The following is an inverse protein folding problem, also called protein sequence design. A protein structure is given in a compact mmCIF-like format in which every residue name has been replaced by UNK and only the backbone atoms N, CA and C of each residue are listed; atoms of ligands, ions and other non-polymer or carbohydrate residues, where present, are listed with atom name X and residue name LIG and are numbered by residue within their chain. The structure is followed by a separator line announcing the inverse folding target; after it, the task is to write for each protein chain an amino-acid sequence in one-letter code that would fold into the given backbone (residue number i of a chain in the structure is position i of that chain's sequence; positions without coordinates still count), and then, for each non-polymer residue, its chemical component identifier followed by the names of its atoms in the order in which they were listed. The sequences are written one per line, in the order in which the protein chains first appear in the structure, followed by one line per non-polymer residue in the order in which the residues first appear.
data_IF_365446143246
#
_entry.id   IF_365446143246
#
_cell.length_a   1.000
_cell.length_b   1.000
_cell.length_c   1.000
_cell.angle_alpha   90.00
_cell.angle_beta   90.00
_cell.angle_gamma   90.00
#
_symmetry.space_group_name_H-M   'P 1'
#
loop_
_entity.id
_entity.type
_entity.pdbx_description
1 polymer ?
#
# COMPACT_ATOMS: atom_id res chain seq x y z
N UNK A 1 12.84 -16.49 3.28
CA UNK A 1 11.83 -15.77 1.88
C UNK A 1 10.45 -15.76 2.44
N UNK A 2 9.91 -17.15 2.64
CA UNK A 2 8.83 -17.72 2.71
C UNK A 2 7.88 -16.86 3.66
N UNK A 3 8.26 -16.42 5.00
CA UNK A 3 8.08 -15.35 6.31
C UNK A 3 7.79 -13.68 5.53
N UNK A 4 8.53 -13.27 4.60
CA UNK A 4 8.40 -12.18 3.79
C UNK A 4 6.87 -11.98 3.19
N UNK A 5 7.04 -13.30 2.22
CA UNK A 5 5.99 -13.60 1.33
C UNK A 5 4.58 -13.16 2.11
N UNK A 6 4.36 -14.32 2.77
CA UNK A 6 3.22 -14.46 3.64
C UNK A 6 2.75 -13.44 4.37
N UNK A 7 3.86 -12.35 5.13
CA UNK A 7 3.89 -11.36 5.92
C UNK A 7 3.39 -10.07 4.96
N UNK A 8 3.74 -10.08 3.57
CA UNK A 8 3.65 -9.58 2.33
C UNK A 8 2.26 -9.78 2.10
N UNK A 9 1.16 -11.27 1.84
CA UNK A 9 0.16 -11.11 1.51
C UNK A 9 -0.65 -10.70 2.54
N UNK A 10 -0.42 -10.93 3.83
CA UNK A 10 -1.40 -10.44 4.85
C UNK A 10 -1.37 -8.98 5.35
N UNK A 11 -0.66 -8.31 4.63
CA UNK A 11 -0.66 -6.63 4.89
C UNK A 11 -1.77 -6.37 3.75
N UNK A 12 -1.45 -7.33 2.56
CA UNK A 12 -2.10 -6.94 1.16
C UNK A 12 -3.87 -7.06 1.73
N UNK A 13 -3.81 -8.12 1.95
CA UNK A 13 -5.52 -8.88 2.63
C UNK A 13 -5.90 -8.28 3.70
N UNK A 14 -5.07 -8.14 4.46
CA UNK A 14 -5.52 -6.59 5.84
C UNK A 14 -5.73 -5.05 5.26
N UNK A 15 -5.11 -4.46 4.09
CA UNK A 15 -5.72 -3.41 3.50
C UNK A 15 -6.87 -3.47 2.68
N UNK A 16 -7.12 -5.17 2.10
CA UNK A 16 -8.34 -5.09 1.26
C UNK A 16 -9.14 -4.93 1.91
N UNK A 17 -9.10 -5.49 3.39
CA UNK A 17 -10.32 -5.80 4.49
C UNK A 17 -10.35 -4.35 4.80
N UNK A 18 -9.47 -3.60 5.29
CA UNK A 18 -9.76 -2.18 5.43
C UNK A 18 -10.62 -1.22 5.00
N UNK A 19 -10.34 -1.06 3.90
CA UNK A 19 -10.70 -0.65 2.64
C UNK A 19 -11.90 -0.93 2.83
N UNK A 20 -12.63 -2.40 2.34
CA UNK A 20 -14.04 -3.07 2.47
C UNK A 20 -14.86 -2.06 3.78
N UNK A 21 -13.76 -2.19 4.77
CA UNK A 21 -15.16 -1.82 6.33
C UNK A 21 -14.77 -0.45 6.13
N UNK A 22 -14.13 0.17 5.53
CA UNK A 22 -14.25 1.81 5.62
C UNK A 22 -15.46 1.86 4.51
N UNK A 23 -15.30 1.48 3.39
CA UNK A 23 -16.58 1.98 2.61
C UNK A 23 -18.16 1.16 2.40
N UNK A 24 -18.04 0.03 3.77
CA UNK A 24 -19.19 0.10 4.28
C UNK A 24 -19.96 1.06 5.32
N UNK A 25 -19.22 1.38 6.01
CA UNK A 25 -18.85 2.27 7.37
C UNK A 25 -19.19 4.08 6.44
N UNK A 26 -18.25 4.29 5.66
CA UNK A 26 -18.98 5.46 4.88
C UNK A 26 -20.38 5.35 3.91
N UNK A 27 -20.78 4.36 3.26
CA UNK A 27 -22.40 4.03 3.38
C UNK A 27 -23.19 4.65 3.82
N UNK A 28 -23.04 3.60 5.10
CA UNK A 28 -23.73 3.57 6.21
C UNK A 28 -24.03 4.99 6.88
N UNK A 29 -22.83 5.93 6.91
CA UNK A 29 -22.98 7.08 7.46
C UNK A 29 -23.56 8.31 6.51
N UNK A 30 -23.28 8.13 5.11
CA UNK A 30 -23.60 8.91 3.90
C UNK A 30 -25.53 8.34 3.51
N UNK A 31 -26.17 7.41 4.17
CA UNK A 31 -27.29 7.09 3.94
C UNK A 31 -27.93 7.18 5.22
N UNK A 32 -27.09 7.62 6.30
CA UNK A 32 -28.22 7.88 7.45
C UNK A 32 -28.23 9.65 7.13
N UNK A 33 -27.23 10.34 6.65
CA UNK A 33 -27.33 11.55 6.11
C UNK A 33 -28.49 12.24 5.13
N UNK A 34 -28.82 11.19 4.07
CA UNK A 34 -29.00 11.39 3.28
C UNK A 34 -30.43 10.82 3.32
N UNK A 35 -31.20 9.98 4.39
CA UNK A 35 -32.37 9.78 5.31
C UNK A 35 -33.06 11.22 5.74
N UNK A 36 -31.46 11.91 6.88
CA UNK A 36 -32.75 12.95 7.52
C UNK A 36 -32.22 14.02 6.63
N UNK A 37 -31.61 14.68 5.21
CA UNK A 37 -31.99 15.35 3.93
C UNK A 37 -33.04 14.95 3.46
N UNK A 38 -33.91 14.08 3.60
CA UNK A 38 -34.84 14.23 2.36
C UNK A 38 -34.71 13.55 1.01
N UNK A 39 -32.58 13.65 0.74
CA UNK A 39 -32.23 13.42 -0.37
C UNK A 39 -32.07 11.58 -0.50
N UNK A 40 -31.73 11.50 -2.32
CA UNK A 40 -31.77 10.02 -2.33
C UNK A 40 -30.17 9.61 -1.75
N UNK A 41 -29.99 8.34 -1.22
CA UNK A 41 -28.73 7.67 -0.64
C UNK A 41 -27.59 7.34 -1.78
N UNK A 42 -26.60 7.66 -1.45
CA UNK A 42 -25.49 6.86 -2.69
C UNK A 42 -25.58 5.42 -2.58
N UNK A 43 -25.74 4.77 -4.05
CA UNK A 43 -25.11 2.95 -3.74
C UNK A 43 -23.56 3.34 -3.28
N UNK A 44 -23.40 1.73 -2.69
CA UNK A 44 -22.95 1.46 -1.92
C UNK A 44 -20.81 1.19 -2.94
N UNK A 45 -21.58 0.54 -3.97
CA UNK A 45 -20.56 0.39 -5.52
C UNK A 45 -20.09 2.18 -6.11
N UNK A 46 -21.12 3.11 -5.99
CA UNK A 46 -20.45 4.27 -6.12
C UNK A 46 -19.54 5.02 -4.85
N UNK A 47 -19.44 4.48 -3.47
CA UNK A 47 -18.83 4.49 -2.59
C UNK A 47 -17.61 4.19 -2.75
N UNK A 48 -17.74 2.74 -2.76
CA UNK A 48 -16.37 1.50 -2.99
C UNK A 48 -15.52 2.16 -4.18
N UNK A 49 -16.10 2.62 -5.13
CA UNK A 49 -15.33 2.93 -6.74
C UNK A 49 -14.99 4.38 -6.59
N UNK A 50 -15.22 5.29 -6.13
CA UNK A 50 -14.63 6.66 -5.76
C UNK A 50 -15.82 7.45 -6.43
N UNK A 51 -17.06 7.51 -7.07
CA UNK A 51 -17.70 7.93 -7.88
C UNK A 51 -18.66 9.09 -6.80
N UNK A 52 -18.27 9.02 -5.34
CA UNK A 52 -18.92 9.83 -3.99
C UNK A 52 -17.94 9.17 -3.38
N UNK A 53 -17.09 10.00 -3.06
CA UNK A 53 -15.78 9.96 -1.84
C UNK A 53 -15.56 10.78 -0.81
N UNK A 54 -15.17 10.04 0.38
CA UNK A 54 -14.88 10.78 1.54
C UNK A 54 -13.53 10.75 1.71
N UNK A 55 -12.45 11.22 2.59
CA UNK A 55 -11.12 11.52 2.51
C UNK A 55 -11.05 10.24 3.34
N UNK A 56 -11.65 9.01 4.46
CA UNK A 56 -11.48 8.04 4.65
C UNK A 56 -11.46 6.92 3.56
N UNK A 57 -12.26 6.92 2.98
CA UNK A 57 -12.37 6.03 1.89
C UNK A 57 -10.90 6.21 0.79
N UNK A 58 -10.94 7.58 0.47
CA UNK A 58 -10.30 7.91 -0.80
C UNK A 58 -8.36 7.02 0.41
N UNK A 59 -8.20 7.04 1.74
CA UNK A 59 -7.16 7.46 2.20
C UNK A 59 -6.97 5.57 2.04
N UNK A 60 -8.00 4.80 2.59
CA UNK A 60 -7.97 3.35 2.61
C UNK A 60 -7.59 2.97 0.86
N UNK A 61 -8.19 3.86 -0.28
CA UNK A 61 -7.95 3.06 -1.37
C UNK A 61 -6.29 3.30 -1.97
N UNK A 62 -5.94 4.79 -1.70
CA UNK A 62 -4.73 4.90 -2.15
C UNK A 62 -3.84 4.15 -0.41
N UNK A 63 -3.73 3.55 0.25
CA UNK A 63 -3.18 2.37 1.13
C UNK A 63 -3.19 1.28 0.17
N UNK A 64 -3.94 1.14 -0.34
CA UNK A 64 -4.10 -0.37 -1.47
C UNK A 64 -3.10 -0.07 -2.83
N UNK A 65 -3.50 0.91 -3.12
CA UNK A 65 -2.95 1.69 -4.69
C UNK A 65 -1.36 1.55 -4.59
N UNK A 66 -1.09 2.18 -3.28
CA UNK A 66 0.48 2.84 -2.84
C UNK A 66 1.01 1.29 -2.74
N UNK A 67 0.64 0.49 -1.70
CA UNK A 67 0.91 -0.52 -1.75
C UNK A 67 1.30 -2.02 -2.92
N UNK A 68 0.06 -1.81 -3.94
CA UNK A 68 0.28 -2.91 -5.02
C UNK A 68 1.79 -2.12 -5.74
N UNK A 69 1.19 -0.47 -6.35
CA UNK A 69 2.44 0.02 -6.88
C UNK A 69 4.02 -0.01 -6.72
N UNK A 70 4.39 -0.07 -5.61
CA UNK A 70 5.38 -0.48 -4.82
C UNK A 70 5.71 -1.74 -5.36
N UNK A 71 4.82 -3.10 -4.71
CA UNK A 71 5.32 -3.98 -4.74
C UNK A 71 5.67 -4.36 -5.85
N UNK A 72 4.95 -4.21 -6.84
CA UNK A 72 5.82 -4.46 -8.76
C UNK A 72 6.88 -4.09 -8.52
N UNK A 73 7.77 -3.28 -7.95
CA UNK A 73 9.35 -2.76 -8.21
C UNK A 73 9.54 -4.09 -6.97
N UNK A 74 9.21 -4.26 -5.71
CA UNK A 74 9.91 -4.85 -4.66
C UNK A 74 10.09 -6.30 -5.07
N UNK A 75 8.86 -6.68 -5.19
CA UNK A 75 8.88 -8.22 -5.76
C UNK A 75 10.16 -8.94 -6.48
N UNK A 76 9.83 -8.46 -7.95
CA UNK A 76 11.00 -8.72 -8.89
C UNK A 76 12.69 -8.81 -8.80
N UNK A 77 12.61 -7.43 -8.04
CA UNK A 77 13.97 -7.19 -7.23
C UNK A 77 14.48 -8.26 -5.57
N UNK A 78 13.37 -8.29 -5.15
CA UNK A 78 13.65 -9.34 -4.31
C UNK A 78 14.07 -10.87 -4.38
N UNK A 79 13.29 -11.02 -5.41
CA UNK A 79 13.40 -12.77 -6.10
C UNK A 79 14.99 -12.93 -6.79
N UNK A 80 14.87 -11.59 -7.53
CA UNK A 80 16.05 -11.72 -8.27
C UNK A 80 17.03 -11.51 -7.63
N UNK A 81 17.30 -10.39 -6.13
CA UNK A 81 18.28 -10.27 -5.39
C UNK A 81 18.67 -11.67 -4.55
N UNK A 82 17.80 -12.29 -4.09
CA UNK A 82 17.59 -13.70 -2.97
C UNK A 82 18.16 -14.64 -4.08
N UNK A 83 18.53 -15.45 -5.26
CA UNK A 83 18.51 -15.92 -6.37
C UNK A 83 19.85 -15.72 -6.55
N UNK A 84 20.25 -14.52 -6.63
CA UNK A 84 22.14 -14.31 -7.29
C UNK A 84 22.62 -14.12 -5.70
N UNK A 85 22.64 -13.64 -5.05
CA UNK A 85 23.45 -12.39 -3.67
C UNK A 85 23.49 -13.46 -2.57
N UNK A 86 21.99 -14.60 -2.21
CA UNK A 86 22.08 -15.25 -1.06
C UNK A 86 20.81 -14.45 -0.40
N UNK A 87 19.56 -14.55 -0.17
CA UNK A 87 18.71 -13.81 0.19
C UNK A 87 18.91 -12.64 1.82
N UNK A 88 19.74 -12.68 2.67
CA UNK A 88 19.70 -12.48 3.70
C UNK A 88 19.89 -10.70 3.94
N UNK A 89 20.38 -10.11 3.20
CA UNK A 89 20.01 -8.61 2.93
C UNK A 89 18.76 -8.18 2.08
N UNK A 90 18.30 -8.67 1.20
CA UNK A 90 17.23 -8.35 0.77
C UNK A 90 15.82 -8.89 1.80
N UNK A 91 16.25 -9.90 2.35
CA UNK A 91 14.99 -10.11 2.70
C UNK A 91 15.19 -9.29 4.30
N UNK A 92 15.85 -8.24 4.66
CA UNK A 92 15.98 -7.50 5.59
C UNK A 92 15.26 -6.34 5.04
N UNK A 93 15.89 -5.90 3.87
CA UNK A 93 15.45 -4.46 3.47
C UNK A 93 13.94 -4.58 2.89
N UNK A 94 13.19 -6.37 2.74
CA UNK A 94 12.15 -6.22 2.34
C UNK A 94 11.37 -6.38 3.75
N UNK A 95 11.80 -6.82 5.18
CA UNK A 95 10.83 -6.22 6.14
C UNK A 95 10.93 -5.38 6.59
N UNK A 96 11.89 -4.26 6.29
CA UNK A 96 11.57 -2.98 6.99
C UNK A 96 10.89 -1.96 5.60
N UNK A 97 10.61 -2.45 4.24
CA UNK A 97 9.43 -1.93 3.72
C UNK A 97 8.41 -2.18 4.22
N UNK A 98 8.12 -3.52 4.41
CA UNK A 98 7.13 -3.79 5.16
C UNK A 98 6.28 -2.90 6.25
N UNK A 99 6.98 -2.50 7.23
CA UNK A 99 7.06 -2.16 8.81
C UNK A 99 6.69 -0.57 7.83
N UNK A 100 7.02 -0.10 7.18
CA UNK A 100 7.23 0.92 6.72
C UNK A 100 5.58 1.08 6.18
N UNK A 101 5.28 0.34 5.67
CA UNK A 101 4.04 0.14 4.65
C UNK A 101 2.42 0.26 6.02
N UNK A 102 2.64 -0.29 7.09
CA UNK A 102 1.76 0.09 8.29
C UNK A 102 1.58 1.57 8.12
N UNK A 103 2.22 2.18 8.06
CA UNK A 103 2.60 3.50 8.40
C UNK A 103 1.81 4.47 7.62
N UNK A 104 2.04 3.92 6.02
CA UNK A 104 1.37 4.32 5.22
C UNK A 104 -0.09 5.32 5.54
N UNK A 105 -1.33 4.65 5.87
CA UNK A 105 -2.23 5.26 5.52
C UNK A 105 -2.77 6.39 6.93
N UNK A 106 -1.84 6.20 7.91
CA UNK A 106 -1.68 7.56 8.84
C UNK A 106 -0.88 8.66 8.23
N UNK A 107 0.33 8.04 7.74
CA UNK A 107 0.92 9.27 6.75
C UNK A 107 0.43 9.97 5.77
N UNK A 108 -0.47 9.07 4.99
CA UNK A 108 -1.42 10.13 3.88
C UNK A 108 -2.40 10.21 4.73
N UNK A 109 -3.32 10.22 5.46
CA UNK A 109 -4.27 11.53 6.17
C UNK A 109 -3.91 12.44 6.63
N UNK A 110 -2.17 12.38 6.66
CA UNK A 110 -1.53 13.74 7.79
C UNK A 110 -0.97 14.62 6.36
N UNK A 111 -1.05 13.94 4.97
CA UNK A 111 -0.59 14.84 3.78
C UNK A 111 1.04 14.63 3.62
N UNK A 112 1.33 16.10 3.30
CA UNK A 112 2.76 16.35 2.67
C UNK A 112 3.52 17.23 4.26
N UNK A 113 4.47 16.79 4.47
CA UNK A 113 5.51 16.36 4.01
C UNK A 113 5.53 14.57 4.24
N UNK A 114 4.53 14.13 5.33
CA UNK A 114 4.91 13.05 6.18
C UNK A 114 4.71 11.71 5.02
N UNK A 115 3.78 11.72 4.10
CA UNK A 115 3.89 10.74 2.88
C UNK A 115 5.19 10.47 2.31
N UNK A 116 6.03 11.52 2.00
CA UNK A 116 7.14 11.83 1.35
C UNK A 116 8.04 10.72 2.81
N UNK A 117 7.93 11.07 3.46
CA UNK A 117 9.21 10.56 4.88
C UNK A 117 8.55 9.08 5.03
N UNK A 118 7.41 8.46 4.48
CA UNK A 118 7.62 7.32 5.09
C UNK A 118 7.30 6.22 3.01
N UNK A 119 7.98 7.00 1.63
CA UNK A 119 8.01 6.34 0.72
C UNK A 119 9.07 6.64 0.03
N UNK A 120 9.53 7.57 0.36
CA UNK A 120 11.27 7.93 -0.12
C UNK A 120 12.57 6.75 0.53
N UNK A 121 12.47 6.35 1.49
CA UNK A 121 12.96 5.49 1.78
C UNK A 121 13.11 4.47 1.22
N UNK A 122 11.34 4.00 1.15
CA UNK A 122 11.12 2.51 0.72
C UNK A 122 11.61 2.48 -0.84
N UNK A 123 11.23 3.56 -1.70
CA UNK A 123 11.92 3.55 -3.46
C UNK A 123 13.01 3.49 -2.77
N UNK A 124 14.09 4.37 -2.15
CA UNK A 124 15.87 4.23 -2.27
C UNK A 124 16.06 2.54 -1.55
N UNK A 125 15.21 1.86 -0.99
CA UNK A 125 15.85 0.79 -0.58
C UNK A 125 15.39 -0.23 -2.02
N UNK A 126 14.10 -0.27 -2.68
CA UNK A 126 13.93 -0.80 -4.10
C UNK A 126 15.46 -0.39 -4.77
N UNK A 127 15.27 0.58 -4.99
CA UNK A 127 16.22 1.38 -6.09
C UNK A 127 17.94 0.77 -5.97
N UNK A 128 18.00 0.99 -4.27
CA UNK A 128 19.65 -0.03 -3.57
C UNK A 128 19.68 -1.32 -4.55
N UNK A 129 18.62 -2.26 -4.25
CA UNK A 129 18.61 -4.01 -4.53
C UNK A 129 18.84 -3.81 -6.18
N UNK A 130 18.18 -3.07 -7.18
CA UNK A 130 18.27 -3.05 -8.12
C UNK A 130 20.08 -2.11 -8.90
N UNK A 131 20.24 -1.64 -7.82
CA UNK A 131 21.88 -1.11 -8.36
C UNK A 131 22.71 -2.09 -8.21
N UNK A 132 22.63 -3.27 -7.20
CA UNK A 132 23.06 -4.19 -6.91
C UNK A 132 23.22 -5.19 -8.09
N UNK A 133 21.86 -5.48 -8.24
CA UNK A 133 21.55 -6.48 -9.47
C UNK A 133 22.26 -5.73 -10.95
N UNK A 134 22.06 -4.74 -11.19
CA UNK A 134 22.71 -4.17 -12.28
C UNK A 134 24.03 -4.45 -12.73
N UNK A 135 24.93 -4.22 -11.55
CA UNK A 135 26.48 -3.79 -11.21
C UNK A 135 26.56 -5.45 -11.71
N UNK A 136 25.75 -6.49 -11.19
CA UNK A 136 26.11 -8.11 -11.20
C UNK A 136 26.07 -8.34 -12.63
N UNK A 137 24.83 -7.76 -13.11
CA UNK A 137 24.74 -8.13 -14.32
C UNK A 137 25.44 -7.27 -15.73
N UNK A 138 26.20 -6.15 -15.21
CA UNK A 138 27.73 -5.77 -16.25
C UNK A 138 26.71 -4.75 -16.79
N UNK A 139 25.62 -4.03 -16.55
CA UNK A 139 24.98 -2.78 -17.14
C UNK A 139 25.67 -1.85 -16.31
N UNK A 140 25.92 -1.34 -15.40
CA UNK A 140 26.40 -0.53 -14.96
C UNK A 140 27.64 -0.54 -14.07
#
# INVERSE_FOLDING_TARGET
MARVLCAWALTYYGFLFNQSCVALEAHAEMTREARAKGTEAPKLLAVKYGRVSCARVLVSARTVGNFIEQSLALMPGLFAHFYVFGGLRAIRAAWLWLVVRWLYPVAYSYGLPWVFFVTVPNYACVFGMYIELARHAKLL
#
